data_IF_111932338263
#
_entry.id   IF_111932338263
#
_cell.length_a   1.000
_cell.length_b   1.000
_cell.length_c   1.000
_cell.angle_alpha   90.00
_cell.angle_beta   90.00
_cell.angle_gamma   90.00
#
_symmetry.space_group_name_H-M   'P 1'
#
loop_
_entity.id
_entity.type
_entity.pdbx_description
1 polymer ?
#
# COMPACT_ATOMS: atom_id res chain seq x y z
N UNK A 1 -49.83 -14.70 -2.60
CA UNK A 1 -48.87 -15.44 -3.41
C UNK A 1 -47.40 -14.59 -3.61
N UNK A 2 -46.13 -14.16 -2.88
CA UNK A 2 -44.99 -13.62 -3.40
C UNK A 2 -44.30 -14.20 -4.29
N UNK A 3 -43.63 -13.37 -4.44
CA UNK A 3 -42.13 -13.07 -5.36
C UNK A 3 -42.22 -13.03 -6.67
N UNK A 4 -41.30 -12.11 -7.17
CA UNK A 4 -39.65 -11.94 -6.94
C UNK A 4 -39.08 -10.59 -7.69
N UNK A 5 -37.72 -10.48 -6.31
CA UNK A 5 -37.48 -9.32 -6.28
C UNK A 5 -35.96 -9.61 -7.05
N UNK A 6 -36.17 -8.80 -8.27
CA UNK A 6 -35.20 -8.92 -9.32
C UNK A 6 -33.66 -8.63 -8.34
N UNK A 7 -32.65 -9.86 -8.22
CA UNK A 7 -31.28 -9.43 -7.26
C UNK A 7 -30.69 -9.03 -8.50
N UNK A 8 -30.70 -7.48 -8.89
CA UNK A 8 -29.57 -7.10 -9.86
C UNK A 8 -28.90 -7.29 -9.20
N UNK A 9 -27.46 -8.02 -9.46
CA UNK A 9 -26.15 -8.45 -9.50
C UNK A 9 -25.07 -7.52 -9.71
N UNK A 10 -24.87 -6.04 -8.98
CA UNK A 10 -23.64 -5.37 -8.78
C UNK A 10 -22.56 -5.46 -8.96
N UNK A 11 -22.54 -5.92 -10.24
CA UNK A 11 -21.21 -5.93 -10.59
C UNK A 11 -20.21 -5.23 -10.32
N UNK A 12 -19.69 -4.75 -9.79
CA UNK A 12 -18.72 -3.96 -9.30
C UNK A 12 -17.09 -4.54 -9.64
N UNK A 13 -16.87 -3.38 -11.30
CA UNK A 13 -16.28 -3.34 -12.17
C UNK A 13 -14.65 -3.26 -11.32
N UNK A 14 -14.07 -3.94 -11.16
CA UNK A 14 -12.64 -3.65 -10.28
C UNK A 14 -11.30 -2.73 -11.28
N UNK A 15 -11.85 -1.42 -10.97
CA UNK A 15 -10.03 -0.90 -12.02
C UNK A 15 -9.54 -1.85 -12.03
N UNK A 16 -8.54 -1.90 -13.00
CA UNK A 16 -7.10 -2.74 -13.31
C UNK A 16 -6.17 -2.20 -12.68
N UNK A 17 -6.31 -0.92 -12.00
CA UNK A 17 -5.24 -0.15 -11.13
C UNK A 17 -5.23 -0.82 -9.73
N UNK A 18 -6.77 -1.09 -9.05
CA UNK A 18 -6.90 -1.91 -8.12
C UNK A 18 -6.54 -3.12 -7.73
N UNK A 19 -6.46 -3.54 -9.28
CA UNK A 19 -5.96 -5.10 -9.18
C UNK A 19 -4.04 -5.53 -8.89
N UNK A 20 -3.71 -4.41 -9.85
CA UNK A 20 -2.11 -4.08 -9.61
C UNK A 20 -1.53 -4.14 -8.11
N UNK A 21 -2.52 -2.88 -7.38
CA UNK A 21 -2.06 -2.65 -5.96
C UNK A 21 -2.42 -3.86 -5.26
N UNK A 22 -3.44 -4.58 -5.42
CA UNK A 22 -3.64 -5.78 -4.81
C UNK A 22 -2.67 -6.94 -4.77
N UNK A 23 -2.22 -7.19 -6.17
CA UNK A 23 -0.73 -8.10 -6.37
C UNK A 23 0.40 -7.61 -5.71
N UNK A 24 0.85 -6.32 -5.71
CA UNK A 24 1.81 -5.89 -5.33
C UNK A 24 2.13 -5.85 -3.75
N UNK A 25 0.71 -5.29 -3.46
CA UNK A 25 0.55 -5.42 -1.84
C UNK A 25 1.08 -6.75 -1.48
N UNK A 26 0.51 -7.66 -2.21
CA UNK A 26 0.38 -9.16 -1.53
C UNK A 26 2.35 -10.13 -1.88
N UNK A 27 2.30 -9.12 -2.84
CA UNK A 27 4.39 -9.71 -2.90
C UNK A 27 4.91 -8.86 -2.41
N UNK A 28 4.95 -8.00 -1.48
CA UNK A 28 5.48 -7.19 -0.46
C UNK A 28 5.58 -7.93 0.37
N UNK A 29 4.37 -8.07 0.94
CA UNK A 29 3.62 -8.99 2.57
C UNK A 29 4.20 -10.21 2.83
N UNK A 30 4.32 -10.91 1.59
CA UNK A 30 5.25 -12.36 1.54
C UNK A 30 6.76 -12.05 1.18
N UNK A 31 6.98 -11.29 0.52
CA UNK A 31 8.80 -11.06 1.13
C UNK A 31 8.96 -10.84 2.13
N UNK A 32 8.47 -10.12 2.92
CA UNK A 32 8.62 -9.58 4.27
C UNK A 32 8.34 -10.45 5.06
N UNK A 33 7.50 -11.35 4.94
CA UNK A 33 7.38 -12.31 6.01
C UNK A 33 6.14 -11.62 6.91
N UNK A 34 5.04 -10.87 6.39
CA UNK A 34 4.35 -10.20 7.21
C UNK A 34 5.31 -9.74 8.90
N UNK A 35 6.08 -8.88 8.62
CA UNK A 35 6.97 -8.19 9.95
C UNK A 35 7.25 -7.18 9.32
N UNK A 36 6.72 -5.79 10.23
CA UNK A 36 7.36 -4.55 9.96
C UNK A 36 8.97 -4.46 9.91
N UNK A 37 9.76 -4.35 8.87
CA UNK A 37 11.06 -4.07 8.52
C UNK A 37 11.77 -3.31 9.79
N UNK A 38 11.14 -2.55 10.27
CA UNK A 38 11.91 -1.31 11.41
C UNK A 38 11.86 -1.85 12.56
N UNK A 39 10.50 -2.73 13.27
CA UNK A 39 10.09 -2.97 14.67
C UNK A 39 10.16 -4.40 15.17
N UNK A 40 9.80 -5.10 13.65
CA UNK A 40 9.56 -6.63 13.43
C UNK A 40 8.30 -7.05 14.22
N UNK A 41 7.38 -6.06 14.20
CA UNK A 41 5.66 -5.95 14.52
C UNK A 41 4.80 -7.12 13.05
N UNK A 42 3.84 -7.86 13.97
CA UNK A 42 3.06 -8.42 13.32
C UNK A 42 1.65 -7.55 13.15
N UNK A 43 1.81 -6.93 13.38
CA UNK A 43 0.30 -6.06 14.29
C UNK A 43 0.12 -5.19 13.12
N UNK A 44 -0.95 -4.68 12.19
CA UNK A 44 -1.42 -3.38 11.79
C UNK A 44 -0.48 -3.14 10.43
N UNK A 45 0.17 -3.67 9.80
CA UNK A 45 1.06 -4.18 8.97
C UNK A 45 0.32 -3.24 7.79
N UNK A 46 1.23 -2.56 6.81
CA UNK A 46 1.04 -2.00 5.53
C UNK A 46 2.38 -1.70 4.98
N UNK A 47 2.07 -1.76 3.56
CA UNK A 47 2.75 -2.11 2.18
C UNK A 47 3.04 -0.70 1.77
N UNK A 48 4.41 0.16 2.32
CA UNK A 48 4.44 1.60 2.02
C UNK A 48 6.11 1.55 0.86
N UNK A 49 5.81 2.60 0.21
CA UNK A 49 6.68 2.74 -0.86
C UNK A 49 8.16 3.12 -0.21
N UNK A 50 9.56 2.74 -0.61
CA UNK A 50 10.75 3.48 -0.05
C UNK A 50 10.85 4.45 -0.59
N UNK A 51 10.79 4.40 -2.39
CA UNK A 51 10.54 5.74 -3.07
C UNK A 51 8.93 6.11 -3.36
N UNK A 52 8.90 7.43 -3.22
CA UNK A 52 7.77 8.14 -3.90
C UNK A 52 7.42 8.05 -4.66
N UNK A 53 6.03 7.14 -4.88
CA UNK A 53 5.57 7.32 -6.38
C UNK A 53 5.52 8.00 -7.14
N UNK A 54 5.33 9.51 -6.79
CA UNK A 54 5.65 10.88 -7.57
C UNK A 54 6.43 11.18 -8.17
N UNK A 55 7.83 10.73 -7.48
CA UNK A 55 9.06 11.07 -8.20
C UNK A 55 9.59 9.78 -8.80
N UNK A 56 9.04 8.47 -8.96
CA UNK A 56 8.97 7.66 -9.06
C UNK A 56 7.99 6.49 -9.76
N UNK A 57 7.02 7.03 -10.83
CA UNK A 57 6.36 6.53 -11.09
C UNK A 57 6.43 4.75 -11.56
N UNK A 58 7.41 4.92 -12.18
CA UNK A 58 7.98 3.64 -13.04
C UNK A 58 8.43 2.20 -12.13
N UNK A 59 8.34 2.92 -10.62
CA UNK A 59 8.65 1.67 -9.09
C UNK A 59 7.59 1.17 -8.79
N UNK A 60 6.31 1.83 -9.10
CA UNK A 60 5.25 2.32 -8.15
C UNK A 60 4.59 0.29 -7.66
N UNK A 61 5.35 -0.40 -8.56
CA UNK A 61 4.64 -2.04 -8.59
C UNK A 61 5.92 -2.96 -8.22
N UNK A 62 7.05 -1.80 -8.37
CA UNK A 62 8.32 -3.23 -7.78
C UNK A 62 8.06 -3.78 -6.64
N UNK A 63 8.37 -4.95 -6.54
CA UNK A 63 8.66 -5.43 -4.85
C UNK A 63 9.26 -4.74 -4.15
N UNK A 64 10.57 -4.64 -4.60
CA UNK A 64 11.78 -4.26 -4.36
C UNK A 64 12.10 -2.62 -3.88
N UNK A 65 10.84 -1.70 -4.54
CA UNK A 65 10.62 -0.56 -3.99
C UNK A 65 8.88 -0.59 -2.91
N UNK A 66 8.98 -1.81 -2.30
CA UNK A 66 8.09 -1.87 -1.05
C UNK A 66 8.22 -2.53 -0.13
N UNK A 67 8.23 -1.94 1.05
CA UNK A 67 8.49 -2.40 2.01
C UNK A 67 7.52 -2.56 3.17
N UNK A 68 7.24 -3.10 4.69
CA UNK A 68 6.49 -3.44 5.21
C UNK A 68 6.54 -2.75 6.48
N UNK A 69 5.87 -1.85 6.79
CA UNK A 69 5.45 -1.12 8.02
C UNK A 69 4.69 -1.05 8.93
N UNK A 70 4.11 -1.55 10.37
CA UNK A 70 3.27 -0.91 10.88
C UNK A 70 2.87 0.77 10.95
N UNK A 71 1.76 0.60 11.37
CA UNK A 71 1.21 1.90 11.62
C UNK A 71 2.19 3.00 12.20
N UNK A 72 2.39 2.47 13.57
CA UNK A 72 3.71 3.32 14.57
C UNK A 72 4.64 3.79 14.13
N UNK A 73 5.10 2.92 12.81
CA UNK A 73 6.68 3.16 12.38
C UNK A 73 6.24 3.59 10.99
N UNK A 74 5.24 3.28 10.39
CA UNK A 74 4.88 4.35 8.99
C UNK A 74 4.64 6.11 9.52
N UNK A 75 4.64 6.07 10.60
CA UNK A 75 3.65 7.30 10.89
C UNK A 75 5.14 7.98 11.51
N UNK A 76 6.33 7.53 12.11
CA UNK A 76 7.49 7.93 12.74
C UNK A 76 8.39 7.87 11.60
N UNK A 77 8.55 7.20 9.98
CA UNK A 77 9.10 7.30 8.90
C UNK A 77 8.75 9.01 8.11
N UNK A 78 7.08 8.59 7.70
CA UNK A 78 6.70 10.47 7.67
C UNK A 78 7.13 11.33 8.44
N UNK A 79 7.00 11.45 9.37
CA UNK A 79 7.25 12.58 10.44
C UNK A 79 8.96 13.03 10.23
N UNK A 80 9.77 11.80 10.71
CA UNK A 80 11.62 11.90 10.07
C UNK A 80 11.57 12.41 9.01
N UNK A 81 11.14 12.42 7.39
CA UNK A 81 11.19 12.96 6.11
C UNK A 81 10.47 14.31 6.46
N UNK A 82 9.75 14.54 7.31
CA UNK A 82 9.61 16.47 7.46
C UNK A 82 10.47 16.83 8.10
N UNK A 83 10.96 16.57 9.03
CA UNK A 83 11.69 17.32 9.42
C UNK A 83 13.28 17.00 8.89
N UNK A 84 13.57 16.17 8.15
CA UNK A 84 14.61 16.33 7.44
C UNK A 84 14.58 16.92 6.23
N UNK A 85 13.32 18.13 5.86
CA UNK A 85 13.52 18.50 4.37
C UNK A 85 13.38 17.77 3.43
N UNK A 86 13.42 16.24 3.53
CA UNK A 86 13.13 15.05 2.26
C UNK A 86 11.94 16.09 1.31
N UNK A 87 11.12 16.38 1.75
CA UNK A 87 9.66 16.97 0.46
C UNK A 87 9.84 18.24 0.19
N UNK A 88 11.12 18.35 -0.46
CA UNK A 88 10.96 20.01 -1.45
C UNK A 88 9.69 19.40 -2.26
N UNK A 89 8.42 19.96 -2.15
CA UNK A 89 7.57 20.48 -3.06
C UNK A 89 8.07 20.88 -4.23
N UNK A 90 8.47 19.70 -5.37
CA UNK A 90 8.66 20.60 -6.87
C UNK A 90 7.29 21.10 -7.23
N UNK A 91 7.73 22.69 -7.64
CA UNK A 91 7.06 23.45 -7.98
C UNK A 91 6.58 23.28 -9.36
#
# INVERSE_FOLDING_TARGET
MGEKRDQVLFKSRKSHRGQRYIEWRYAVMNQGSYRCCLCGSTAELTADHIKPVVNYPELAFDVKNGRILCEPCRLKDMLASWEEGKFERQR
#
